data_IF_975896730673
#
_entry.id   IF_975896730673
#
_cell.length_a   1.000
_cell.length_b   1.000
_cell.length_c   1.000
_cell.angle_alpha   90.00
_cell.angle_beta   90.00
_cell.angle_gamma   90.00
#
_symmetry.space_group_name_H-M   'P 1'
#
loop_
_entity.id
_entity.type
_entity.pdbx_description
1 polymer ?
#
# COMPACT_ATOMS: atom_id res chain seq x y z
N UNK A 1 -18.38 0.62 -10.32
CA UNK A 1 -17.38 2.03 -10.90
C UNK A 1 -16.33 0.59 -11.47
N UNK A 2 -15.43 0.49 -10.65
CA UNK A 2 -14.45 -0.81 -11.42
C UNK A 2 -14.86 -1.81 -12.21
N UNK A 3 -15.67 -2.10 -11.91
CA UNK A 3 -16.30 -3.65 -12.92
C UNK A 3 -16.88 -2.96 -14.31
N UNK A 4 -17.43 -1.84 -14.07
CA UNK A 4 -17.93 -0.82 -15.57
C UNK A 4 -16.69 -0.58 -16.18
N UNK A 5 -15.21 0.05 -16.04
CA UNK A 5 -14.19 0.57 -16.61
C UNK A 5 -13.83 -0.76 -17.20
N UNK A 6 -13.57 -1.87 -16.61
CA UNK A 6 -13.09 -3.27 -17.67
C UNK A 6 -13.95 -3.58 -17.97
N UNK A 7 -15.68 -3.58 -17.81
CA UNK A 7 -16.57 -3.97 -19.06
C UNK A 7 -16.22 -3.83 -20.30
N UNK A 8 -15.50 -2.81 -21.00
CA UNK A 8 -15.30 -2.14 -22.17
C UNK A 8 -14.20 -2.91 -22.80
N UNK A 9 -13.98 -3.31 -22.07
CA UNK A 9 -12.48 -4.17 -22.33
C UNK A 9 -12.67 -5.97 -22.58
N UNK A 10 -14.21 -6.30 -22.25
CA UNK A 10 -14.50 -7.63 -22.54
C UNK A 10 -15.23 -8.51 -23.21
N UNK A 11 -14.13 -9.53 -24.37
CA UNK A 11 -14.20 -9.59 -25.52
C UNK A 11 -15.84 -10.39 -25.64
N UNK A 12 -16.95 -9.77 -26.50
CA UNK A 12 -17.99 -10.75 -26.72
C UNK A 12 -17.84 -11.53 -27.74
N UNK A 13 -17.74 -12.41 -26.98
CA UNK A 13 -17.72 -14.03 -27.99
C UNK A 13 -18.87 -14.65 -28.69
N UNK A 14 -19.63 -13.56 -28.38
CA UNK A 14 -21.26 -14.03 -29.23
C UNK A 14 -20.74 -13.12 -30.30
N UNK A 15 -20.66 -12.32 -30.84
CA UNK A 15 -20.31 -11.19 -31.82
C UNK A 15 -19.65 -11.31 -32.91
N UNK A 16 -20.59 -11.83 -33.88
CA UNK A 16 -19.36 -11.68 -35.31
C UNK A 16 -18.07 -10.72 -35.70
N UNK A 17 -17.98 -10.01 -35.20
CA UNK A 17 -16.71 -9.21 -34.71
C UNK A 17 -15.51 -9.75 -34.11
N UNK A 18 -16.14 -10.87 -33.52
CA UNK A 18 -14.93 -11.50 -32.24
C UNK A 18 -13.84 -11.59 -32.90
N UNK A 19 -12.53 -11.35 -32.60
CA UNK A 19 -11.08 -11.95 -33.60
C UNK A 19 -10.90 -12.62 -32.49
N UNK A 20 -9.90 -13.60 -32.50
CA UNK A 20 -8.67 -14.23 -32.15
C UNK A 20 -7.64 -13.18 -31.55
N UNK A 21 -7.70 -12.67 -31.74
CA UNK A 21 -6.48 -11.03 -31.06
C UNK A 21 -7.13 -10.31 -30.29
N UNK A 22 -8.55 -10.32 -29.92
CA UNK A 22 -9.22 -10.09 -29.07
C UNK A 22 -9.29 -10.66 -27.69
N UNK A 23 -8.70 -11.78 -27.78
CA UNK A 23 -8.51 -12.74 -26.65
C UNK A 23 -6.91 -12.46 -26.36
N UNK A 24 -5.91 -12.24 -27.00
CA UNK A 24 -4.45 -11.84 -26.89
C UNK A 24 -4.30 -10.32 -26.02
N UNK A 25 -5.53 -9.65 -26.88
CA UNK A 25 -5.01 -8.40 -26.36
C UNK A 25 -5.87 -8.14 -24.86
N UNK A 26 -6.79 -8.75 -24.37
CA UNK A 26 -7.93 -8.25 -22.79
C UNK A 26 -6.80 -8.48 -21.72
N UNK A 27 -6.10 -9.92 -21.99
CA UNK A 27 -5.47 -10.09 -20.47
C UNK A 27 -4.21 -9.09 -20.17
N UNK A 28 -3.61 -8.53 -21.48
CA UNK A 28 -2.71 -7.12 -21.18
C UNK A 28 -3.69 -6.09 -20.41
N UNK A 29 -4.67 -5.78 -21.32
CA UNK A 29 -5.85 -4.49 -20.60
C UNK A 29 -6.11 -4.61 -19.57
N UNK A 30 -6.78 -5.98 -18.79
CA UNK A 30 -6.89 -6.31 -17.45
C UNK A 30 -5.17 -5.73 -16.59
N UNK A 31 -4.19 -6.29 -16.95
CA UNK A 31 -2.64 -6.82 -16.07
C UNK A 31 -2.62 -5.17 -15.89
N UNK A 32 -2.77 -4.04 -17.06
CA UNK A 32 -2.58 -2.58 -16.92
C UNK A 32 -3.59 -1.79 -16.21
N UNK A 33 -4.80 -2.08 -16.05
CA UNK A 33 -6.15 -1.75 -15.41
C UNK A 33 -5.80 -2.05 -13.40
N UNK A 34 -5.29 -3.60 -13.52
CA UNK A 34 -4.74 -3.63 -11.90
C UNK A 34 -3.76 -3.16 -11.58
N UNK A 35 -2.25 -2.64 -12.32
CA UNK A 35 -1.67 -2.06 -12.24
C UNK A 35 -1.71 -0.48 -11.46
N UNK A 36 -2.50 -0.17 -12.61
CA UNK A 36 -2.95 1.60 -12.42
C UNK A 36 -4.05 1.74 -10.97
N UNK A 37 -4.87 0.74 -10.51
CA UNK A 37 -5.73 0.08 -8.98
C UNK A 37 -4.59 0.15 -8.08
N UNK A 38 -3.54 -0.63 -8.23
CA UNK A 38 -2.82 -1.22 -7.43
C UNK A 38 -1.59 0.35 -7.11
N UNK A 39 -1.43 1.09 -7.85
CA UNK A 39 -0.49 1.92 -7.63
C UNK A 39 -1.86 3.18 -6.79
N UNK A 40 -2.84 3.76 -7.89
CA UNK A 40 -3.74 4.48 -7.08
C UNK A 40 -4.17 4.20 -5.55
N UNK A 41 -4.49 2.69 -5.15
CA UNK A 41 -4.65 2.49 -4.20
C UNK A 41 -3.36 2.95 -2.51
N UNK A 42 -2.46 2.67 -3.39
CA UNK A 42 -0.86 2.68 -2.60
C UNK A 42 -1.07 4.32 -2.25
N UNK A 43 -1.61 5.09 -3.26
CA UNK A 43 -0.97 6.59 -3.28
C UNK A 43 -2.57 7.32 -2.46
N UNK A 44 -3.05 6.79 -2.58
CA UNK A 44 -4.48 6.96 -1.65
C UNK A 44 -4.61 6.25 -0.46
N UNK A 45 -3.83 5.44 -0.13
CA UNK A 45 -3.34 4.64 1.62
C UNK A 45 -2.73 5.80 1.83
N UNK A 46 -1.50 6.16 1.42
CA UNK A 46 -0.13 6.93 1.82
C UNK A 46 -1.13 8.60 1.92
N UNK A 47 -2.22 8.94 1.25
CA UNK A 47 -2.15 9.68 1.77
C UNK A 47 -3.31 9.93 2.81
N UNK A 48 -4.04 9.23 2.80
CA UNK A 48 -4.71 9.28 4.49
C UNK A 48 -3.83 8.73 5.53
N UNK A 49 -3.17 8.04 5.40
CA UNK A 49 -2.06 7.84 6.49
C UNK A 49 -1.64 9.42 6.99
N UNK A 50 -1.03 10.25 5.79
CA UNK A 50 -0.50 11.46 6.05
C UNK A 50 -1.55 12.53 6.55
N UNK A 51 -2.88 12.09 6.42
CA UNK A 51 -4.42 12.80 6.94
C UNK A 51 -4.50 12.83 8.42
N UNK A 52 -3.77 11.70 8.98
CA UNK A 52 -4.12 10.99 9.95
C UNK A 52 -3.42 12.25 11.10
N UNK A 53 -4.58 13.18 11.75
CA UNK A 53 -4.33 13.85 12.77
C UNK A 53 -4.10 13.01 14.33
N UNK A 54 -3.36 13.29 14.88
CA UNK A 54 -3.11 12.97 16.73
C UNK A 54 -3.97 14.06 17.38
N UNK A 55 -4.81 13.87 18.14
CA UNK A 55 -5.64 14.29 19.29
C UNK A 55 -5.17 14.57 20.32
N UNK A 56 -5.32 15.68 21.24
CA UNK A 56 -4.40 16.09 22.24
C UNK A 56 -4.74 15.01 23.64
N UNK A 57 -5.69 14.27 23.20
CA UNK A 57 -6.21 13.16 24.19
C UNK A 57 -4.64 12.26 24.29
N UNK A 58 -4.36 12.15 23.11
CA UNK A 58 -3.15 10.90 22.63
C UNK A 58 -2.07 11.52 23.84
N UNK A 59 -1.55 12.48 23.52
CA UNK A 59 -0.27 12.82 24.22
C UNK A 59 -0.54 12.72 26.14
N UNK A 60 -2.05 12.84 26.51
CA UNK A 60 -2.45 12.57 27.97
C UNK A 60 -2.09 11.00 28.46
N UNK A 61 -2.66 9.79 27.19
CA UNK A 61 -3.09 8.55 27.34
C UNK A 61 -1.69 7.77 27.34
N UNK A 62 -0.27 8.39 26.73
CA UNK A 62 0.62 8.00 26.36
C UNK A 62 1.55 6.94 27.33
N UNK A 63 1.66 5.80 27.28
CA UNK A 63 2.47 4.58 28.21
C UNK A 63 3.74 5.77 28.13
N UNK A 64 4.72 5.10 29.03
CA UNK A 64 5.95 5.30 29.00
C UNK A 64 6.98 4.45 28.56
N UNK A 65 7.83 4.94 27.75
CA UNK A 65 8.56 3.97 26.81
C UNK A 65 10.03 4.77 26.85
N UNK A 66 10.96 3.59 27.50
CA UNK A 66 12.12 3.73 27.11
C UNK A 66 12.75 4.07 25.55
N UNK A 67 13.44 5.51 25.46
CA UNK A 67 13.99 6.22 24.67
C UNK A 67 14.95 5.14 23.73
N UNK A 68 15.59 4.80 24.86
CA UNK A 68 17.35 4.59 24.47
C UNK A 68 16.84 2.85 24.32
N UNK A 69 15.52 2.07 23.36
CA UNK A 69 15.24 0.95 23.26
C UNK A 69 15.17 0.96 21.85
N UNK A 70 15.40 0.03 21.29
CA UNK A 70 15.19 0.05 19.65
C UNK A 70 13.70 -0.97 19.89
N UNK A 71 12.71 -0.06 18.65
CA UNK A 71 11.51 -0.24 18.39
C UNK A 71 11.53 -1.04 16.91
N UNK A 72 10.63 -2.01 17.39
CA UNK A 72 10.47 -2.23 15.55
C UNK A 72 9.05 -2.61 15.42
N UNK A 73 8.62 -1.75 14.28
CA UNK A 73 7.20 -0.56 13.82
C UNK A 73 6.93 -1.83 12.69
N UNK A 74 5.88 -1.92 12.99
CA UNK A 74 4.80 -2.72 12.16
C UNK A 74 3.45 -1.93 11.62
N UNK A 75 3.60 -0.43 11.71
CA UNK A 75 2.78 0.53 11.53
C UNK A 75 3.17 1.67 10.17
N UNK A 76 2.44 2.36 9.97
CA UNK A 76 2.99 3.31 8.68
C UNK A 76 2.59 4.40 9.20
N UNK A 77 2.42 4.87 10.29
CA UNK A 77 2.54 6.17 10.82
C UNK A 77 3.94 6.53 11.64
N UNK A 78 4.01 8.02 11.78
CA UNK A 78 5.33 8.45 13.01
C UNK A 78 5.20 8.67 13.99
N UNK A 79 4.21 7.86 15.13
CA UNK A 79 3.42 8.10 15.98
C UNK A 79 5.07 7.74 17.15
N UNK A 80 5.52 6.87 16.86
CA UNK A 80 6.89 6.74 17.94
C UNK A 80 7.83 8.46 18.19
N UNK A 81 7.94 8.52 16.84
CA UNK A 81 8.57 9.85 16.46
C UNK A 81 7.80 10.95 17.09
N UNK A 82 6.75 11.45 17.07
CA UNK A 82 5.90 12.49 16.99
C UNK A 82 5.19 12.13 18.13
N UNK A 83 4.49 11.48 19.07
CA UNK A 83 3.88 11.19 20.41
C UNK A 83 4.76 11.15 21.00
N UNK A 84 5.98 9.97 20.90
CA UNK A 84 6.99 9.71 22.05
C UNK A 84 7.94 10.44 22.52
N UNK A 85 8.65 11.18 20.74
CA UNK A 85 9.61 11.48 21.20
C UNK A 85 11.58 10.58 20.48
N UNK A 86 10.41 9.75 19.83
CA UNK A 86 11.95 8.12 19.81
C UNK A 86 12.44 8.86 18.32
N UNK A 87 14.01 9.23 18.83
CA UNK A 87 14.92 9.31 17.35
C UNK A 87 14.63 8.06 16.16
N UNK A 88 14.53 8.50 15.19
CA UNK A 88 13.77 7.50 14.19
C UNK A 88 15.32 6.47 14.05
N UNK A 89 16.82 6.84 14.47
CA UNK A 89 17.60 5.62 14.76
C UNK A 89 17.60 4.22 15.86
N UNK A 90 16.45 4.77 16.19
CA UNK A 90 16.42 3.25 16.93
C UNK A 90 14.75 2.76 16.96
N UNK A 91 14.19 3.29 15.40
CA UNK A 91 12.94 2.70 15.01
C UNK A 91 13.22 1.97 13.58
N UNK A 92 13.07 0.66 13.37
CA UNK A 92 12.80 0.14 12.42
C UNK A 92 11.51 -0.22 11.85
N UNK A 93 11.13 0.27 10.87
CA UNK A 93 10.04 0.09 9.79
C UNK A 93 10.03 -0.85 8.94
N UNK A 94 8.97 -1.91 9.55
CA UNK A 94 8.51 -3.36 8.69
C UNK A 94 8.43 -3.04 7.01
N UNK A 95 7.25 -2.48 7.29
CA UNK A 95 6.33 -2.00 5.26
C UNK A 95 6.80 -0.72 5.69
N UNK A 96 8.23 -0.23 5.84
CA UNK A 96 8.50 1.45 5.88
C UNK A 96 7.24 2.30 6.27
N UNK A 97 7.79 3.74 6.66
CA UNK A 97 6.93 4.98 6.91
C UNK A 97 6.66 5.31 5.95
N UNK A 98 5.37 6.09 6.21
CA UNK A 98 4.88 7.12 4.85
C UNK A 98 5.93 7.95 4.41
N UNK A 99 6.60 8.37 5.21
CA UNK A 99 7.68 9.60 4.92
C UNK A 99 9.32 8.67 4.44
N UNK A 100 9.18 7.56 3.86
CA UNK A 100 9.99 7.02 2.99
C UNK A 100 10.00 7.09 1.43
N UNK A 101 11.32 7.53 1.18
CA UNK A 101 11.37 7.55 -0.25
C UNK A 101 10.81 6.60 -1.03
N UNK A 102 11.06 5.34 -0.46
CA UNK A 102 10.99 3.64 -1.63
C UNK A 102 9.65 3.68 -1.37
N UNK A 103 8.62 4.13 -0.82
CA UNK A 103 7.40 4.15 -0.35
C UNK A 103 7.31 3.54 0.83
N UNK A 104 5.78 2.88 1.01
CA UNK A 104 5.29 1.96 1.62
C UNK A 104 4.92 0.57 0.90
N UNK A 105 4.96 -0.64 2.31
CA UNK A 105 4.90 -2.09 1.78
C UNK A 105 3.61 -2.57 1.71
N UNK A 106 2.74 -2.97 0.96
CA UNK A 106 1.47 -3.61 1.56
C UNK A 106 1.93 -5.26 1.71
N UNK A 107 1.28 -5.93 2.67
CA UNK A 107 1.46 -7.53 2.96
C UNK A 107 3.27 -7.50 3.76
N UNK A 108 3.50 -7.90 3.07
CA UNK A 108 4.69 -8.88 2.96
C UNK A 108 6.16 -8.18 2.32
N UNK A 109 5.95 -7.85 1.23
CA UNK A 109 6.82 -7.05 0.41
C UNK A 109 7.79 -8.02 -0.08
N UNK A 110 7.97 -9.54 0.04
CA UNK A 110 9.02 -10.68 -0.27
C UNK A 110 8.42 -11.10 -1.61
N UNK A 111 9.01 -11.39 -2.72
CA UNK A 111 8.36 -11.68 -3.69
C UNK A 111 8.52 -13.53 -3.43
N UNK A 112 6.58 -13.68 -4.44
CA UNK A 112 6.13 -15.19 -4.20
C UNK A 112 7.08 -16.30 -4.43
N UNK A 113 7.94 -15.91 -5.35
CA UNK A 113 9.44 -17.22 -6.13
C UNK A 113 9.86 -17.55 -4.83
N UNK A 114 10.38 -16.50 -4.16
CA UNK A 114 11.49 -16.40 -2.76
C UNK A 114 10.95 -17.91 -1.79
N UNK A 115 9.55 -18.26 -1.76
CA UNK A 115 9.18 -19.03 -0.60
C UNK A 115 9.05 -20.58 -1.53
N UNK A 116 9.69 -20.54 -2.88
CA UNK A 116 9.62 -21.95 -3.08
C UNK A 116 11.68 -22.45 -2.60
N UNK A 117 10.88 -22.90 -1.51
CA UNK A 117 12.35 -23.63 -0.85
C UNK A 117 11.89 -25.11 -0.37
#
# INVERSE_FOLDING_TARGET
>A
EILSENSDYLPNIASDEFRARDLHTFPDVMQQNFERLTVDLLQNFKNFILNVEFKNSIYERKITLDKNSKFLNFNYTDTLERVYGIESKHITYIHNSVNNSEGIILGHGIDPKNFEK
#
